data_IF_482283038679
#
_entry.id   IF_482283038679
#
_cell.length_a   1.000
_cell.length_b   1.000
_cell.length_c   1.000
_cell.angle_alpha   90.00
_cell.angle_beta   90.00
_cell.angle_gamma   90.00
#
_symmetry.space_group_name_H-M   'P 1'
#
loop_
_entity.id
_entity.type
_entity.pdbx_description
1 polymer ?
#
# COMPACT_ATOMS: atom_id res chain seq x y z
N UNK A 1 -22.45 -4.05 7.86
CA UNK A 1 -21.69 -4.33 6.94
C UNK A 1 -21.26 -3.50 6.06
N UNK A 2 -21.60 -2.76 4.97
CA UNK A 2 -21.38 -1.89 4.03
C UNK A 2 -21.31 -0.33 4.55
N UNK A 3 -21.61 -0.30 5.74
CA UNK A 3 -21.59 1.37 6.33
C UNK A 3 -20.09 1.29 7.42
N UNK A 4 -20.23 -0.11 7.56
CA UNK A 4 -18.56 -0.20 8.51
C UNK A 4 -17.79 -0.31 7.96
N UNK A 5 -17.67 -1.04 6.32
CA UNK A 5 -16.93 -0.72 5.46
C UNK A 5 -16.58 0.95 5.13
N UNK A 6 -17.32 1.28 4.69
CA UNK A 6 -17.48 3.04 4.21
C UNK A 6 -16.50 3.65 5.65
N UNK A 7 -16.81 3.30 6.70
CA UNK A 7 -16.55 4.04 7.74
C UNK A 7 -15.22 4.10 7.59
N UNK A 8 -14.68 2.95 7.76
CA UNK A 8 -13.17 2.35 7.73
C UNK A 8 -12.37 2.95 6.66
N UNK A 9 -13.07 3.24 5.38
CA UNK A 9 -12.25 4.12 4.28
C UNK A 9 -11.90 5.35 4.38
N UNK A 10 -13.20 6.12 5.25
CA UNK A 10 -13.00 7.26 5.45
C UNK A 10 -12.11 8.27 6.66
N UNK A 11 -12.13 6.99 7.47
CA UNK A 11 -11.24 7.34 8.83
C UNK A 11 -9.78 7.07 8.11
N UNK A 12 -9.63 6.06 7.07
CA UNK A 12 -8.10 5.90 7.10
C UNK A 12 -7.62 6.58 6.00
N UNK A 13 -8.59 7.40 5.27
CA UNK A 13 -8.43 8.78 4.43
C UNK A 13 -8.33 10.25 5.04
N UNK A 14 -8.96 10.16 6.24
CA UNK A 14 -8.76 11.40 6.97
C UNK A 14 -7.32 10.86 7.96
N UNK A 15 -6.54 9.79 8.00
CA UNK A 15 -5.67 9.63 8.58
C UNK A 15 -6.32 9.85 10.30
N UNK A 16 -7.18 9.29 10.57
CA UNK A 16 -7.66 8.81 11.68
C UNK A 16 -6.83 7.40 12.64
N UNK A 17 -6.17 7.99 13.70
CA UNK A 17 -5.62 7.14 14.47
C UNK A 17 -6.71 6.27 15.31
N UNK A 18 -7.76 6.34 15.88
CA UNK A 18 -8.52 5.88 16.75
C UNK A 18 -9.05 4.67 15.78
N UNK A 19 -8.93 4.68 14.46
CA UNK A 19 -9.69 3.42 13.44
C UNK A 19 -8.53 2.42 13.49
N UNK A 20 -7.06 2.93 13.92
CA UNK A 20 -6.18 1.54 14.43
C UNK A 20 -5.83 1.11 15.55
N UNK A 21 -6.86 2.07 16.52
CA UNK A 21 -6.73 1.31 17.90
C UNK A 21 -8.12 0.72 18.04
N UNK A 22 -8.84 0.40 17.50
CA UNK A 22 -9.95 -0.21 17.50
C UNK A 22 -10.00 -1.75 17.30
N UNK A 23 -9.92 -2.49 18.81
CA UNK A 23 -9.77 -3.78 18.17
C UNK A 23 -10.94 -4.09 17.02
N UNK A 24 -12.31 -3.90 17.22
CA UNK A 24 -12.97 -4.31 16.01
C UNK A 24 -12.69 -4.85 15.31
N UNK A 25 -12.01 -3.36 14.59
CA UNK A 25 -11.90 -3.43 13.03
C UNK A 25 -10.30 -4.44 12.75
N UNK A 26 -10.12 -5.34 13.82
CA UNK A 26 -8.84 -6.66 13.40
C UNK A 26 -9.57 -7.74 13.79
N UNK A 27 -10.65 -7.89 13.85
CA UNK A 27 -11.57 -9.22 13.76
C UNK A 27 -11.74 -9.64 12.25
N UNK A 28 -11.76 -11.13 12.32
CA UNK A 28 -12.01 -11.29 10.72
C UNK A 28 -12.65 -10.60 10.25
N UNK A 29 -13.52 -9.68 10.05
CA UNK A 29 -14.45 -9.06 9.43
C UNK A 29 -13.31 -7.68 8.74
N UNK A 30 -12.66 -7.50 9.83
CA UNK A 30 -11.55 -6.51 9.14
C UNK A 30 -10.40 -6.73 7.84
N UNK A 31 -9.87 -8.17 8.39
CA UNK A 31 -8.89 -8.73 7.30
C UNK A 31 -9.84 -8.74 5.44
N UNK A 32 -10.85 -9.21 5.76
CA UNK A 32 -11.68 -8.87 4.44
C UNK A 32 -11.95 -7.60 3.94
N UNK A 33 -12.37 -6.65 5.07
CA UNK A 33 -12.36 -4.87 4.50
C UNK A 33 -11.12 -4.68 4.22
N UNK A 34 -10.21 -5.09 4.38
CA UNK A 34 -8.91 -4.90 3.87
C UNK A 34 -8.28 -5.43 2.56
N UNK A 35 -8.54 -6.08 2.54
CA UNK A 35 -8.28 -7.16 1.09
C UNK A 35 -9.01 -6.60 0.26
N UNK A 36 -10.75 -6.32 0.52
CA UNK A 36 -11.28 -5.60 -0.53
C UNK A 36 -10.83 -4.31 -0.89
N UNK A 37 -10.32 -3.51 -0.04
CA UNK A 37 -9.71 -2.32 -0.42
C UNK A 37 -8.36 -2.21 -0.69
N UNK A 38 -7.67 -3.67 -0.94
CA UNK A 38 -6.54 -3.62 -2.17
C UNK A 38 -7.14 -4.16 -3.17
N UNK A 39 -8.05 -4.81 -3.36
CA UNK A 39 -8.59 -5.35 -4.72
C UNK A 39 -9.09 -4.16 -5.48
N UNK A 40 -9.88 -3.17 -4.88
CA UNK A 40 -10.36 -1.99 -5.39
C UNK A 40 -9.48 -1.10 -5.95
N UNK A 41 -8.50 -1.35 -4.77
CA UNK A 41 -7.49 0.08 -5.56
C UNK A 41 -6.50 -0.13 -6.50
N UNK A 42 -6.13 -1.70 -6.75
CA UNK A 42 -5.54 -2.55 -7.83
C UNK A 42 -6.22 -2.17 -9.51
N UNK A 43 -7.42 -2.50 -8.98
CA UNK A 43 -8.32 -2.55 -10.17
C UNK A 43 -8.54 -0.80 -10.61
N UNK A 44 -8.30 -0.10 -10.04
CA UNK A 44 -8.29 1.69 -9.89
C UNK A 44 -7.06 2.00 -10.65
N UNK A 45 -6.30 1.14 -9.94
CA UNK A 45 -4.60 1.81 -10.83
C UNK A 45 -4.48 1.41 -12.13
N UNK A 46 -5.13 -0.01 -12.36
CA UNK A 46 -4.71 -0.01 -14.11
C UNK A 46 -5.12 0.77 -15.02
N UNK A 47 -5.96 1.87 -14.54
CA UNK A 47 -6.76 2.77 -15.21
C UNK A 47 -5.89 3.63 -16.02
N UNK A 48 -5.55 4.38 -14.87
CA UNK A 48 -4.31 5.43 -15.15
C UNK A 48 -2.82 4.66 -15.81
N UNK A 49 -2.54 3.66 -15.59
CA UNK A 49 -1.51 2.87 -16.16
C UNK A 49 -1.55 2.85 -17.38
N UNK A 50 -2.81 2.35 -17.64
CA UNK A 50 -3.17 1.87 -19.40
C UNK A 50 -3.08 2.74 -20.22
N UNK A 51 -3.16 3.98 -19.56
CA UNK A 51 -3.31 5.06 -20.09
C UNK A 51 -1.75 6.01 -20.15
N UNK A 52 -1.42 5.74 -19.39
CA UNK A 52 0.14 6.32 -19.06
C UNK A 52 1.17 5.84 -19.92
N UNK A 53 0.92 3.86 -20.31
CA UNK A 53 1.61 3.21 -21.05
C UNK A 53 1.08 3.89 -22.25
N UNK A 54 -0.38 3.61 -23.11
CA UNK A 54 -0.36 4.16 -24.47
C UNK A 54 0.18 5.44 -24.74
N UNK A 55 0.15 6.45 -23.79
CA UNK A 55 0.69 7.62 -24.10
C UNK A 55 2.19 7.87 -24.21
N UNK A 56 2.66 7.11 -23.29
CA UNK A 56 4.61 6.70 -23.68
C UNK A 56 4.72 5.79 -25.19
N UNK A 57 3.89 5.26 -25.68
CA UNK A 57 3.70 4.59 -26.86
C UNK A 57 3.73 5.18 -27.93
N UNK A 58 2.73 6.43 -27.99
CA UNK A 58 2.74 7.40 -29.05
C UNK A 58 3.54 8.08 -29.16
N UNK A 59 3.96 8.44 -28.16
CA UNK A 59 5.61 9.55 -28.40
C UNK A 59 6.50 8.74 -28.98
N UNK A 60 6.59 7.13 -28.85
CA UNK A 60 7.46 6.88 -29.52
C UNK A 60 9.17 6.35 -27.96
N UNK A 61 7.94 6.91 -26.80
CA UNK A 61 8.87 6.48 -25.22
C UNK A 61 9.29 5.11 -24.74
N UNK A 62 7.98 4.56 -25.14
CA UNK A 62 8.38 2.66 -24.84
C UNK A 62 7.81 1.79 -26.25
N UNK A 63 8.86 1.22 -26.22
CA UNK A 63 8.48 0.30 -27.55
C UNK A 63 8.53 -1.32 -26.40
N UNK A 64 7.83 -1.59 -25.78
CA UNK A 64 7.95 -2.65 -24.81
C UNK A 64 6.77 -3.23 -24.62
N UNK A 65 7.06 -4.31 -24.13
CA UNK A 65 5.61 -5.01 -24.61
C UNK A 65 4.23 -4.91 -24.17
N UNK A 66 3.31 -5.36 -24.68
CA UNK A 66 2.11 -5.26 -24.17
C UNK A 66 1.98 -5.32 -22.44
N UNK A 67 0.94 -4.69 -22.56
CA UNK A 67 0.50 -4.07 -20.85
C UNK A 67 0.23 -5.58 -20.25
N UNK A 68 0.62 -5.80 -19.50
CA UNK A 68 0.36 -6.86 -18.43
C UNK A 68 -1.13 -7.21 -18.15
N UNK A 69 -1.55 -8.52 -18.44
CA UNK A 69 -2.92 -9.06 -18.58
C UNK A 69 -3.00 -8.78 -16.53
N UNK A 70 -4.39 -8.39 -16.83
CA UNK A 70 -4.67 -7.53 -15.67
C UNK A 70 -4.75 -8.65 -14.25
N UNK A 71 -5.07 -10.28 -14.66
CA UNK A 71 -4.56 -11.22 -13.90
C UNK A 71 -3.35 -10.80 -13.44
N UNK A 72 -2.41 -11.08 -14.05
CA UNK A 72 -1.00 -10.69 -13.58
C UNK A 72 -0.62 -9.96 -12.71
N UNK A 73 -1.37 -8.74 -12.84
CA UNK A 73 -1.14 -7.42 -12.44
C UNK A 73 -1.86 -7.20 -10.97
N UNK A 74 -2.82 -8.21 -10.73
CA UNK A 74 -3.80 -8.39 -9.50
C UNK A 74 -2.98 -9.46 -8.56
N UNK A 75 -2.62 -10.58 -9.39
CA UNK A 75 -1.88 -11.38 -8.66
C UNK A 75 -0.29 -11.14 -8.12
N UNK A 76 0.15 -10.03 -8.70
CA UNK A 76 1.93 -9.43 -8.77
C UNK A 76 1.20 -8.63 -7.36
N UNK A 77 0.31 -7.51 -7.40
CA UNK A 77 0.30 -6.51 -6.48
C UNK A 77 -0.03 -6.88 -4.94
N UNK A 78 -0.92 -8.20 -5.19
CA UNK A 78 -1.49 -8.97 -4.03
C UNK A 78 -0.25 -9.78 -3.24
N UNK A 79 0.43 -9.99 -4.27
CA UNK A 79 1.96 -10.73 -3.67
C UNK A 79 2.88 -9.59 -3.09
N UNK A 80 3.12 -8.89 -3.70
CA UNK A 80 3.75 -7.42 -3.07
C UNK A 80 2.86 -6.70 -1.58
N UNK A 81 1.57 -6.41 -1.86
CA UNK A 81 1.15 -6.11 -0.50
C UNK A 81 1.45 -7.10 0.50
N UNK A 82 1.11 -7.97 0.32
CA UNK A 82 1.70 -9.80 1.41
C UNK A 82 3.02 -9.69 1.50
N UNK A 83 3.98 -9.49 1.31
CA UNK A 83 5.44 -9.07 1.21
C UNK A 83 5.71 -8.35 2.13
N UNK A 84 5.25 -6.91 1.90
CA UNK A 84 5.70 -5.81 2.34
C UNK A 84 5.00 -5.81 3.75
N UNK A 85 3.83 -6.70 3.90
CA UNK A 85 3.47 -6.81 5.11
C UNK A 85 3.87 -7.77 5.90
N UNK A 86 5.00 -8.92 5.75
CA UNK A 86 5.73 -9.82 6.30
C UNK A 86 6.90 -8.73 6.97
N UNK A 87 7.56 -7.90 5.93
CA UNK A 87 8.46 -7.40 5.63
C UNK A 87 8.45 -5.98 7.38
N UNK A 88 7.20 -5.54 7.13
CA UNK A 88 6.74 -4.07 8.22
C UNK A 88 6.84 -4.98 9.19
N UNK A 89 6.20 -7.10 9.44
CA UNK A 89 5.73 -7.04 10.46
C UNK A 89 7.34 -7.69 11.27
N UNK A 90 8.09 -8.15 10.41
CA UNK A 90 9.58 -8.97 10.78
C UNK A 90 10.64 -7.34 11.40
N UNK A 91 10.65 -6.42 10.85
CA UNK A 91 11.15 -5.17 10.87
C UNK A 91 10.65 -4.46 12.13
N UNK A 92 8.86 -4.28 12.37
CA UNK A 92 8.85 -3.95 13.42
C UNK A 92 8.66 -4.81 14.47
N UNK A 93 8.47 -5.75 14.51
CA UNK A 93 8.24 -6.67 15.77
C UNK A 93 9.50 -7.18 16.07
N UNK A 94 9.81 -7.65 15.46
CA UNK A 94 11.23 -8.65 15.49
C UNK A 94 12.35 -8.18 15.83
N UNK A 95 12.89 -7.15 14.94
CA UNK A 95 14.20 -6.21 14.95
C UNK A 95 14.34 -5.22 15.99
N UNK A 96 12.82 -4.06 15.54
CA UNK A 96 12.82 -2.94 16.08
C UNK A 96 11.31 -2.78 16.94
N UNK A 97 11.33 -3.56 17.92
CA UNK A 97 10.62 -3.92 18.72
C UNK A 97 10.27 -2.61 19.84
N UNK A 98 9.28 -2.22 20.10
CA UNK A 98 8.83 -1.26 21.19
C UNK A 98 8.50 -1.53 22.52
N UNK A 99 8.73 -1.50 23.95
CA UNK A 99 8.49 -2.50 25.37
C UNK A 99 7.08 -2.88 25.19
N UNK A 100 6.39 -2.16 24.47
CA UNK A 100 4.75 -2.78 24.43
C UNK A 100 4.29 -3.12 23.08
N UNK A 101 5.06 -3.47 22.20
CA UNK A 101 4.66 -3.97 21.00
C UNK A 101 3.91 -5.34 21.42
N UNK A 102 2.56 -5.36 20.88
CA UNK A 102 1.79 -6.62 20.93
C UNK A 102 1.20 -5.99 19.93
N UNK A 103 1.57 -7.18 18.53
CA UNK A 103 1.19 -7.15 17.21
C UNK A 103 1.73 -8.55 16.49
N UNK A 104 0.10 -9.04 16.21
CA UNK A 104 0.31 -10.59 15.41
C UNK A 104 1.04 -9.74 13.55
N UNK A 105 0.53 -10.96 13.29
CA UNK A 105 1.12 -10.23 11.31
C UNK A 105 -0.36 -10.50 10.65
N UNK A 106 -1.33 -10.81 10.96
CA UNK A 106 -2.69 -10.19 10.67
C UNK A 106 -3.48 -9.01 10.75
N UNK A 107 -2.81 -8.49 12.25
CA UNK A 107 -3.16 -7.19 12.08
C UNK A 107 -2.25 -5.94 11.62
N UNK A 108 -0.41 -6.27 11.20
CA UNK A 108 -0.06 -5.98 9.94
C UNK A 108 -1.01 -5.60 8.87
N UNK A 109 -1.07 -6.49 8.28
CA UNK A 109 -1.44 -7.29 7.49
C UNK A 109 -2.96 -6.32 6.82
N UNK A 110 -3.44 -6.24 7.88
CA UNK A 110 -4.90 -5.77 7.86
C UNK A 110 -4.80 -4.46 7.84
N UNK A 111 -3.58 -3.45 8.35
CA UNK A 111 -3.45 -2.11 8.62
C UNK A 111 -2.57 -1.47 7.31
N UNK A 112 -1.89 -2.39 6.45
CA UNK A 112 -1.44 -1.87 5.40
C UNK A 112 -2.61 -1.99 4.22
N UNK A 113 -3.62 -2.64 4.08
CA UNK A 113 -4.83 -3.21 3.31
C UNK A 113 -5.85 -1.29 3.59
N UNK A 114 -5.93 -0.94 4.88
CA UNK A 114 -6.52 0.18 4.97
C UNK A 114 -6.06 1.25 5.11
N UNK A 115 -4.26 1.08 4.57
CA UNK A 115 -3.72 2.45 4.59
C UNK A 115 -3.58 2.64 2.84
N UNK A 116 -3.81 1.33 2.14
CA UNK A 116 -4.59 1.55 0.75
C UNK A 116 -5.87 2.82 0.19
N UNK A 117 -6.30 3.12 1.15
CA UNK A 117 -7.71 3.71 1.14
C UNK A 117 -7.30 5.06 0.00
N UNK A 118 -6.39 5.72 0.60
CA UNK A 118 -6.33 6.87 -0.53
C UNK A 118 -5.81 6.67 -1.90
N UNK A 119 -5.45 5.30 -2.21
CA UNK A 119 -4.85 4.76 -3.56
C UNK A 119 -6.32 4.93 -4.08
N UNK A 120 -7.80 4.87 -3.89
CA UNK A 120 -8.51 4.91 -4.54
C UNK A 120 -8.75 6.16 -5.18
N UNK A 121 -8.11 7.44 -5.06
CA UNK A 121 -8.38 8.61 -5.82
C UNK A 121 -7.63 8.86 -7.16
N UNK A 122 -6.60 7.41 -6.86
CA UNK A 122 -6.03 7.38 -8.40
C UNK A 122 -6.83 7.22 -9.52
N UNK A 123 -8.14 7.34 -9.86
CA UNK A 123 -9.47 7.81 -10.77
C UNK A 123 -9.59 8.91 -11.54
N UNK A 124 -9.25 9.82 -10.39
CA UNK A 124 -9.46 11.12 -10.76
C UNK A 124 -7.70 11.45 -11.68
N UNK A 125 -7.31 10.83 -11.95
CA UNK A 125 -6.17 11.57 -12.58
C UNK A 125 -6.13 10.66 -14.18
N UNK A 126 -6.97 11.58 -14.71
CA UNK A 126 -7.05 11.42 -16.52
C UNK A 126 -6.53 12.57 -17.12
N UNK A 127 -5.49 13.28 -16.83
CA UNK A 127 -4.52 14.68 -17.48
C UNK A 127 -3.28 14.22 -17.21
N UNK A 128 -2.96 15.88 -18.62
CA UNK A 128 -1.07 15.67 -18.30
C UNK A 128 -0.40 15.83 -17.18
N UNK A 129 -1.19 16.36 -16.08
CA UNK A 129 -1.06 16.49 -14.35
C UNK A 129 -0.65 15.58 -13.91
N UNK A 130 -0.71 13.73 -14.48
CA UNK A 130 -0.75 13.19 -13.70
C UNK A 130 0.07 12.17 -13.07
N UNK A 131 1.43 12.70 -13.27
CA UNK A 131 2.39 12.46 -12.31
C UNK A 131 2.80 13.55 -10.93
N UNK A 132 2.27 14.59 -10.74
CA UNK A 132 2.06 14.91 -9.70
C UNK A 132 0.67 14.74 -9.28
N UNK A 133 -0.51 14.37 -9.59
CA UNK A 133 -1.38 13.57 -9.13
C UNK A 133 -1.27 12.14 -8.11
N UNK A 134 -0.48 11.60 -9.46
CA UNK A 134 -0.07 9.81 -8.20
C UNK A 134 1.07 10.46 -7.41
N UNK A 135 1.64 11.21 -7.66
CA UNK A 135 2.90 11.45 -6.51
C UNK A 135 2.08 12.03 -4.94
N UNK A 136 1.38 13.12 -4.99
CA UNK A 136 0.29 13.44 -4.17
C UNK A 136 -0.66 12.23 -3.19
N UNK A 137 -1.09 11.64 -4.29
CA UNK A 137 -1.82 10.56 -3.72
C UNK A 137 -0.88 9.27 -3.18
N UNK A 138 0.19 8.91 -3.48
CA UNK A 138 1.10 8.46 -3.04
C UNK A 138 1.89 8.42 -1.83
N UNK A 139 1.62 10.08 -2.12
CA UNK A 139 2.47 10.81 -0.30
C UNK A 139 1.28 10.36 0.58
N UNK A 140 0.07 10.34 0.48
CA UNK A 140 -0.85 10.57 1.70
C UNK A 140 -1.46 8.82 1.71
N UNK A 141 -1.26 7.75 0.90
CA UNK A 141 -1.19 6.36 1.25
C UNK A 141 0.14 6.24 2.08
N UNK A 142 1.14 6.97 1.86
CA UNK A 142 2.37 7.12 2.91
C UNK A 142 2.51 6.88 4.16
N UNK A 143 1.34 8.36 4.24
CA UNK A 143 1.15 9.29 5.23
C UNK A 143 -0.16 7.88 6.61
N UNK A 144 -0.72 7.93 5.10
CA UNK A 144 -1.80 6.54 6.35
C UNK A 144 -1.03 5.21 6.85
N UNK A 145 -0.63 4.96 5.96
CA UNK A 145 0.83 3.63 6.89
C UNK A 145 1.39 3.90 7.84
N UNK A 146 2.15 5.32 7.74
CA UNK A 146 3.08 5.59 9.13
C UNK A 146 2.21 5.93 10.02
N UNK A 147 0.67 6.62 10.18
CA UNK A 147 -0.05 6.79 10.93
C UNK A 147 -0.82 5.48 11.63
N UNK A 148 -0.90 4.53 10.49
CA UNK A 148 -1.79 2.92 11.18
C UNK A 148 -0.24 1.99 11.99
N UNK A 149 0.98 2.12 11.25
CA UNK A 149 2.12 1.18 11.33
C UNK A 149 2.51 1.86 13.05
N UNK A 150 2.87 3.07 13.16
CA UNK A 150 2.41 4.28 14.33
C UNK A 150 1.86 3.42 15.87
N UNK A 151 0.58 3.29 15.64
CA UNK A 151 -0.16 2.94 16.22
C UNK A 151 -0.36 1.60 16.79
N UNK A 152 0.01 0.34 16.13
CA UNK A 152 -0.36 -1.03 16.05
C UNK A 152 0.82 -1.44 16.58
N UNK A 153 2.16 -0.54 16.47
CA UNK A 153 3.39 -0.88 16.90
C UNK A 153 3.54 -0.24 18.38
N UNK A 154 2.97 0.87 18.23
CA UNK A 154 2.92 1.53 19.67
C UNK A 154 4.32 2.49 19.94
N UNK A 155 4.33 3.18 18.56
CA UNK A 155 5.92 3.87 18.22
C UNK A 155 5.59 5.64 19.07
N UNK A 156 6.51 5.32 19.95
CA UNK A 156 6.70 7.22 20.41
C UNK A 156 6.65 8.16 19.16
N UNK A 157 8.14 7.86 18.43
CA UNK A 157 8.56 8.49 17.25
C UNK A 157 8.11 8.24 16.42
N UNK A 158 7.38 8.60 15.21
CA UNK A 158 7.00 8.50 14.02
C UNK A 158 7.97 8.13 12.72
N UNK A 159 9.20 8.83 12.82
CA UNK A 159 10.85 8.66 12.10
C UNK A 159 10.33 7.12 12.00
N UNK A 160 10.31 6.51 13.18
CA UNK A 160 10.63 5.22 12.86
C UNK A 160 9.41 4.34 12.58
N UNK A 161 8.62 4.55 12.88
CA UNK A 161 7.23 3.92 11.74
C UNK A 161 7.53 4.19 10.52
N UNK A 162 7.78 5.64 9.90
CA UNK A 162 8.14 5.72 8.40
C UNK A 162 8.99 5.13 7.96
N UNK A 163 10.65 4.80 8.51
CA UNK A 163 11.70 4.24 8.38
C UNK A 163 11.04 2.80 7.80
N UNK A 164 10.37 2.21 8.79
CA UNK A 164 10.11 0.68 8.51
C UNK A 164 8.59 0.43 7.86
N UNK A 165 7.94 1.69 7.46
CA UNK A 165 6.91 1.35 6.75
C UNK A 165 7.03 1.91 5.16
N UNK A 166 8.12 2.98 4.64
CA UNK A 166 8.83 3.57 3.68
C UNK A 166 9.79 2.69 3.34
N UNK A 167 10.94 2.92 4.35
CA UNK A 167 12.39 2.32 3.42
C UNK A 167 12.77 1.37 3.13
N UNK A 168 12.03 0.61 4.66
CA UNK A 168 12.37 -0.83 4.26
C UNK A 168 11.86 -1.51 3.06
N UNK A 169 10.24 -1.27 3.19
CA UNK A 169 9.66 -1.99 1.31
C UNK A 169 10.34 -1.32 0.09
N UNK A 170 11.20 -0.29 0.55
CA UNK A 170 11.66 0.36 -0.97
C UNK A 170 12.59 -0.19 -1.16
N UNK A 171 14.07 -0.67 0.11
CA UNK A 171 15.38 -0.78 -0.39
C UNK A 171 14.96 -2.26 -0.89
N UNK A 172 13.60 -3.37 -0.43
CA UNK A 172 13.63 -4.77 -0.38
C UNK A 172 13.03 -5.09 -1.99
N UNK A 173 12.66 -3.79 -2.34
CA UNK A 173 11.83 -3.96 -4.09
C UNK A 173 13.12 -3.23 -4.52
N UNK A 174 13.82 -2.41 -4.15
CA UNK A 174 15.11 -1.95 -5.13
C UNK A 174 16.24 -3.46 -5.20
N UNK A 175 16.02 -3.72 -4.23
CA UNK A 175 17.05 -5.33 -4.49
C UNK A 175 16.82 -6.10 -5.22
N UNK A 176 15.25 -6.36 -4.89
CA UNK A 176 14.54 -7.53 -5.83
C UNK A 176 14.71 -7.04 -7.05
N UNK A 177 14.53 -5.88 -7.64
CA UNK A 177 14.66 -5.76 -8.91
C UNK A 177 16.04 -5.48 -9.62
N UNK A 178 16.98 -5.53 -8.80
CA UNK A 178 18.28 -5.49 -9.05
C UNK A 178 18.76 -6.71 -9.94
N UNK A 179 18.05 -7.84 -8.95
CA UNK A 179 18.31 -9.26 -8.60
C UNK A 179 17.92 -9.56 -10.22
N UNK A 180 16.21 -9.18 -10.65
CA UNK A 180 15.83 -9.71 -11.62
C UNK A 180 16.69 -9.36 -12.68
N UNK A 181 16.94 -7.62 -12.74
CA UNK A 181 17.55 -6.94 -13.97
C UNK A 181 19.16 -8.01 -14.05
N UNK A 182 19.72 -8.75 -13.29
CA UNK A 182 21.25 -9.53 -13.34
C UNK A 182 20.71 -11.15 -13.69
N UNK A 183 19.60 -10.98 -13.04
CA UNK A 183 19.36 -12.86 -14.00
C UNK A 183 18.80 -12.40 -15.48
N UNK A 184 18.20 -11.48 -16.09
CA UNK A 184 17.44 -11.20 -17.18
C UNK A 184 18.90 -10.74 -18.66
N UNK A 185 19.94 -10.47 -18.19
CA UNK A 185 21.36 -10.61 -18.85
C UNK A 185 22.34 -11.50 -18.78
#
# INVERSE_FOLDING_TARGET
>A
MFGQFLNIIVRSIKLDKTLYKDKANYLESGFYYSLIIVVITIVIQTIPNNVYLSWMSEKGLWQGQEPLNFRNLLFLSLLIWFIKSIFIFLIGVKVFPNKNTKCNFLKVLTTVGFAHSPLIFNFLIFNDSLLYGILLIYVWYVSALVVGINEILNYENKLKSFLISFIAPMVISLSLFILFVQISI
#
